data_IF_914818241382
#
_entry.id   IF_914818241382
#
_cell.length_a   1.000
_cell.length_b   1.000
_cell.length_c   1.000
_cell.angle_alpha   90.00
_cell.angle_beta   90.00
_cell.angle_gamma   90.00
#
_symmetry.space_group_name_H-M   'P 1'
#
loop_
_entity.id
_entity.type
_entity.pdbx_description
1 polymer ?
#
# COMPACT_ATOMS: atom_id res chain seq x y z
N UNK A 1 18.57 13.01 -36.95
CA UNK A 1 19.51 12.64 -36.03
C UNK A 1 19.75 12.46 -34.60
N UNK A 2 20.03 13.70 -34.60
CA UNK A 2 20.51 14.14 -32.88
C UNK A 2 19.28 14.14 -31.99
N UNK A 3 18.19 14.43 -32.19
CA UNK A 3 16.61 14.51 -30.97
C UNK A 3 16.11 13.25 -30.71
N UNK A 4 16.45 12.05 -31.74
CA UNK A 4 16.38 10.22 -31.02
C UNK A 4 17.25 9.67 -30.54
N UNK A 5 18.85 10.28 -30.62
CA UNK A 5 19.75 9.68 -29.87
C UNK A 5 19.46 10.40 -28.01
N UNK A 6 18.98 11.67 -28.26
CA UNK A 6 18.77 12.28 -26.61
C UNK A 6 17.57 11.54 -25.80
N UNK A 7 16.22 11.10 -26.53
CA UNK A 7 15.30 10.37 -26.36
C UNK A 7 15.62 8.70 -25.77
N UNK A 8 16.61 8.45 -26.71
CA UNK A 8 16.95 6.83 -26.16
C UNK A 8 18.02 6.70 -25.27
N UNK A 9 19.04 7.84 -24.71
CA UNK A 9 19.83 7.90 -23.99
C UNK A 9 18.79 8.23 -22.62
N UNK A 10 18.04 8.98 -22.79
CA UNK A 10 16.65 9.61 -21.69
C UNK A 10 16.35 7.62 -20.88
N UNK A 11 15.77 7.29 -21.79
CA UNK A 11 14.83 5.69 -21.71
C UNK A 11 15.85 5.18 -20.50
N UNK A 12 17.30 4.83 -21.27
CA UNK A 12 18.29 3.89 -20.71
C UNK A 12 18.58 4.57 -19.53
N UNK A 13 19.10 6.09 -19.04
CA UNK A 13 19.22 6.19 -17.81
C UNK A 13 18.15 6.17 -16.49
N UNK A 14 16.81 5.86 -17.01
CA UNK A 14 15.40 5.80 -16.42
C UNK A 14 15.54 4.43 -15.92
N UNK A 15 15.96 3.61 -17.07
CA UNK A 15 15.58 2.26 -16.75
C UNK A 15 17.02 1.73 -15.31
N UNK A 16 17.98 2.23 -15.37
CA UNK A 16 19.18 1.96 -15.04
C UNK A 16 18.98 2.65 -13.45
N UNK A 17 18.43 3.86 -13.39
CA UNK A 17 18.08 4.48 -11.73
C UNK A 17 17.35 3.50 -11.01
N UNK A 18 16.23 3.41 -11.96
CA UNK A 18 14.55 2.07 -11.11
C UNK A 18 15.50 0.85 -10.78
N UNK A 19 16.30 0.51 -11.17
CA UNK A 19 17.07 -0.69 -11.10
C UNK A 19 17.77 -0.83 -10.16
N UNK A 20 18.67 0.29 -9.96
CA UNK A 20 19.62 0.54 -8.78
C UNK A 20 18.48 0.70 -7.68
N UNK A 21 18.05 1.39 -7.72
CA UNK A 21 16.95 1.62 -6.34
C UNK A 21 16.45 0.21 -6.18
N UNK A 22 16.19 -0.31 -6.57
CA UNK A 22 14.91 -1.43 -6.57
C UNK A 22 16.68 -2.55 -5.90
N UNK A 23 17.59 -2.65 -6.17
CA UNK A 23 18.40 -3.39 -5.31
C UNK A 23 18.74 -2.85 -4.49
N UNK A 24 18.88 -1.45 -4.59
CA UNK A 24 19.65 -1.03 -2.93
C UNK A 24 18.28 -1.55 -1.74
N UNK A 25 17.31 -1.15 -2.18
CA UNK A 25 15.91 -1.42 -1.72
C UNK A 25 16.06 -2.93 -1.02
N UNK A 26 16.52 -4.35 -1.89
CA UNK A 26 16.09 -5.78 -1.39
C UNK A 26 17.57 -5.74 -0.74
N UNK A 27 18.72 -5.08 -0.59
CA UNK A 27 19.56 -5.28 -0.21
C UNK A 27 19.57 -4.80 1.28
N UNK A 28 19.07 -3.87 1.52
CA UNK A 28 18.94 -3.09 3.06
C UNK A 28 17.74 -3.84 3.46
N UNK A 29 16.55 -4.81 3.24
CA UNK A 29 15.67 -5.11 3.64
C UNK A 29 16.56 -6.68 4.18
N UNK A 30 16.94 -6.89 3.08
CA UNK A 30 17.77 -8.60 3.18
C UNK A 30 19.08 -8.57 4.53
N UNK A 31 19.79 -7.40 4.45
CA UNK A 31 20.43 -6.97 5.86
C UNK A 31 20.06 -7.33 7.36
N UNK A 32 18.87 -6.11 7.19
CA UNK A 32 18.33 -5.84 8.55
C UNK A 32 17.13 -7.14 8.76
N UNK A 33 16.44 -7.59 7.81
CA UNK A 33 15.78 -8.52 8.68
C UNK A 33 15.71 -10.19 7.94
N UNK A 34 17.07 -10.29 7.38
CA UNK A 34 17.82 -11.86 6.76
C UNK A 34 17.24 -12.11 5.76
N UNK A 35 17.83 -13.17 4.92
CA UNK A 35 17.66 -13.77 3.95
C UNK A 35 16.50 -13.91 3.38
N UNK A 36 15.13 -14.61 4.35
CA UNK A 36 13.81 -14.91 3.80
C UNK A 36 13.29 -13.58 3.61
N UNK A 37 13.31 -11.94 4.38
CA UNK A 37 12.76 -10.95 3.75
C UNK A 37 13.44 -10.38 2.42
N UNK A 38 14.68 -10.93 2.13
CA UNK A 38 15.31 -10.45 0.45
C UNK A 38 14.69 -11.17 -0.50
N UNK A 39 14.01 -12.31 -0.45
CA UNK A 39 13.28 -13.28 -0.58
C UNK A 39 12.02 -12.71 -1.14
N UNK A 40 11.39 -12.28 -0.11
CA UNK A 40 9.91 -11.37 -0.10
C UNK A 40 9.89 -9.80 -1.15
N UNK A 41 11.79 -9.73 -0.45
CA UNK A 41 11.42 -8.36 -1.42
C UNK A 41 11.93 -8.18 -2.92
N UNK A 42 12.58 -9.32 -3.25
CA UNK A 42 12.80 -9.78 -4.55
C UNK A 42 11.18 -9.87 -5.58
N UNK A 43 9.87 -10.86 -5.19
CA UNK A 43 9.23 -10.98 -5.08
C UNK A 43 8.12 -10.17 -5.33
N UNK A 44 7.98 -9.37 -4.53
CA UNK A 44 7.35 -7.92 -4.15
C UNK A 44 8.36 -6.74 -5.47
N UNK A 45 9.74 -6.61 -6.01
CA UNK A 45 10.04 -6.15 -6.92
C UNK A 45 9.40 -7.13 -8.26
N UNK A 46 9.53 -8.12 -8.26
CA UNK A 46 9.11 -8.80 -9.57
C UNK A 46 7.85 -8.51 -9.85
N UNK A 47 6.84 -8.74 -8.64
CA UNK A 47 5.18 -7.75 -8.71
C UNK A 47 5.46 -6.99 -9.42
N UNK A 48 6.39 -5.46 -9.16
CA UNK A 48 5.90 -4.37 -9.81
C UNK A 48 6.28 -4.62 -10.84
N UNK A 49 7.81 -4.56 -11.36
CA UNK A 49 8.26 -4.72 -12.76
C UNK A 49 7.22 -5.53 -13.65
N UNK A 50 6.44 -7.27 -13.76
CA UNK A 50 5.48 -7.99 -14.26
C UNK A 50 4.24 -7.11 -14.78
N UNK A 51 4.19 -6.55 -13.58
CA UNK A 51 2.77 -6.19 -13.53
C UNK A 51 2.57 -4.02 -14.37
N UNK A 52 3.57 -3.81 -14.58
CA UNK A 52 3.81 -2.43 -15.38
C UNK A 52 2.62 -2.39 -16.74
N UNK A 53 2.79 -3.33 -17.37
CA UNK A 53 1.87 -3.12 -18.69
C UNK A 53 0.53 -3.51 -18.60
N UNK A 54 0.03 -4.57 -17.23
CA UNK A 54 -1.10 -4.54 -16.95
C UNK A 54 -2.07 -3.50 -17.15
N UNK A 55 -3.78 -3.73 -17.09
CA UNK A 55 -4.39 -2.69 -17.16
C UNK A 55 -5.03 -2.70 -15.56
N UNK A 56 -5.63 -1.42 -15.23
CA UNK A 56 -5.62 -0.61 -14.27
C UNK A 56 -6.69 -2.56 -13.02
N UNK A 57 -7.38 -3.03 -13.44
CA UNK A 57 -8.01 -4.02 -12.89
C UNK A 57 -7.02 -5.35 -12.65
N UNK A 58 -6.39 -5.63 -13.60
CA UNK A 58 -4.91 -6.83 -13.14
C UNK A 58 -4.08 -6.65 -12.21
N UNK A 59 -3.10 -4.79 -12.43
CA UNK A 59 -3.06 -4.23 -11.70
C UNK A 59 -3.48 -4.56 -10.13
N UNK A 60 -4.60 -4.69 -9.95
CA UNK A 60 -5.54 -4.25 -8.45
C UNK A 60 -5.77 -5.85 -8.13
N UNK A 61 -5.97 -6.45 -9.14
CA UNK A 61 -6.14 -8.29 -8.70
C UNK A 61 -4.32 -8.75 -8.32
N UNK A 62 -3.51 -8.31 -8.76
CA UNK A 62 -1.70 -8.89 -8.78
C UNK A 62 -1.52 -8.56 -7.46
N UNK A 63 -1.92 -7.03 -6.90
CA UNK A 63 -1.73 -6.64 -5.61
C UNK A 63 -2.35 -7.09 -4.47
N UNK A 64 -3.32 -7.35 -4.78
CA UNK A 64 -4.29 -7.48 -4.04
C UNK A 64 -3.83 -9.68 -3.36
N UNK A 65 -3.93 -10.30 -4.52
CA UNK A 65 -3.57 -11.08 -4.05
C UNK A 65 -1.72 -11.80 -3.44
N UNK A 66 -1.24 -10.91 -3.99
CA UNK A 66 0.49 -10.67 -3.72
C UNK A 66 0.14 -10.26 -1.74
N UNK A 67 -0.11 -9.41 -1.52
CA UNK A 67 -0.15 -9.12 0.07
C UNK A 67 -1.04 -10.03 0.78
N UNK A 68 -2.27 -10.13 0.33
CA UNK A 68 -3.34 -11.34 1.28
C UNK A 68 -2.82 -12.54 1.23
N UNK A 69 -0.84 -12.99 0.68
CA UNK A 69 -0.44 -14.11 1.23
C UNK A 69 0.35 -13.79 2.32
N UNK A 70 0.51 -12.36 2.79
CA UNK A 70 1.22 -11.97 4.03
C UNK A 70 0.21 -12.63 5.57
N UNK A 71 0.98 -12.68 6.64
CA UNK A 71 0.67 -13.25 7.96
C UNK A 71 -0.26 -11.81 8.57
N UNK A 72 -1.56 -12.32 8.98
CA UNK A 72 -2.01 -11.15 10.26
C UNK A 72 -1.43 -11.41 11.26
N UNK A 73 -1.01 -9.97 12.08
CA UNK A 73 -0.36 -10.29 13.28
C UNK A 73 -0.71 -8.51 13.84
N UNK A 74 -1.22 -8.72 15.22
CA UNK A 74 -1.83 -7.38 15.43
C UNK A 74 -0.23 -6.39 16.21
N UNK A 75 -0.33 -5.48 15.89
CA UNK A 75 0.38 -4.13 16.49
C UNK A 75 1.03 -4.35 17.56
N UNK A 76 -0.04 -4.92 18.86
CA UNK A 76 0.33 -4.88 20.04
C UNK A 76 1.41 -6.53 20.41
N UNK A 77 0.96 -7.11 19.20
CA UNK A 77 1.68 -8.77 19.60
C UNK A 77 3.03 -8.43 18.61
N UNK A 78 3.56 -7.69 17.33
CA UNK A 78 4.41 -7.98 16.37
C UNK A 78 5.32 -6.78 17.23
N UNK A 79 4.74 -5.07 17.25
CA UNK A 79 5.73 -4.09 17.80
C UNK A 79 5.39 -3.82 19.28
N UNK A 80 4.61 -4.69 19.97
CA UNK A 80 4.34 -3.83 21.27
C UNK A 80 3.97 -2.31 21.26
N UNK A 81 3.38 -2.13 20.16
CA UNK A 81 2.80 -0.76 19.88
C UNK A 81 1.46 -1.22 20.23
N UNK A 82 0.45 0.02 20.38
CA UNK A 82 -1.04 -0.05 20.40
C UNK A 82 -1.66 0.17 18.69
N UNK A 83 -1.08 1.15 18.34
CA UNK A 83 -0.90 1.44 16.80
C UNK A 83 0.32 1.39 16.23
N UNK A 84 0.39 0.96 15.43
CA UNK A 84 2.15 1.53 14.38
C UNK A 84 2.24 0.88 13.36
N UNK A 85 2.21 1.85 12.24
CA UNK A 85 1.86 2.02 10.58
C UNK A 85 2.96 1.72 10.22
N UNK A 86 3.30 0.20 9.85
CA UNK A 86 4.32 -0.23 9.09
C UNK A 86 5.02 0.24 7.64
N UNK A 87 5.96 0.43 7.50
CA UNK A 87 6.19 1.01 5.69
C UNK A 87 6.03 -0.37 4.93
N UNK A 88 5.82 -0.31 3.55
CA UNK A 88 6.11 -1.54 2.89
C UNK A 88 7.42 -2.11 2.95
N UNK A 89 8.15 -1.44 3.16
CA UNK A 89 9.52 -2.22 3.20
C UNK A 89 9.53 -2.90 4.43
N UNK A 90 9.27 -2.35 5.75
CA UNK A 90 8.93 -3.35 7.17
C UNK A 90 7.96 -4.33 6.63
N UNK A 91 7.00 -4.13 6.20
CA UNK A 91 5.63 -4.92 5.98
C UNK A 91 6.33 -6.04 5.41
N UNK A 92 7.08 -6.24 4.35
CA UNK A 92 7.59 -7.03 3.51
C UNK A 92 8.81 -8.00 3.99
N UNK A 93 9.78 -7.33 4.71
CA UNK A 93 10.71 -7.30 5.07
C UNK A 93 10.00 -8.64 6.03
N UNK A 94 9.88 -8.34 7.03
CA UNK A 94 8.55 -8.84 8.52
C UNK A 94 7.64 -9.93 7.76
N UNK A 95 6.91 -10.01 6.57
CA UNK A 95 5.88 -10.60 5.84
C UNK A 95 4.82 -11.34 7.19
N UNK A 96 4.66 -9.91 7.92
CA UNK A 96 3.42 -9.87 8.66
C UNK A 96 3.01 -8.58 9.09
N UNK A 97 1.63 -8.54 9.70
CA UNK A 97 1.14 -6.95 10.07
C UNK A 97 -0.33 -7.04 9.93
N UNK A 98 -0.97 -5.95 10.62
CA UNK A 98 -2.19 -6.06 10.45
C UNK A 98 -2.95 -4.83 9.40
N UNK A 99 -3.85 -4.88 9.59
CA UNK A 99 -4.88 -4.38 8.68
C UNK A 99 -4.32 -2.59 7.82
N UNK A 100 -3.63 -1.99 8.73
CA UNK A 100 -3.70 -0.70 8.03
C UNK A 100 -1.86 -0.96 6.92
N UNK A 101 -1.51 -1.90 7.71
CA UNK A 101 -0.17 -2.07 6.97
C UNK A 101 0.10 -2.77 5.73
N UNK A 102 -1.32 -4.47 5.71
CA UNK A 102 -1.97 -4.70 4.28
C UNK A 102 -2.68 -3.41 3.70
N UNK A 103 -3.15 -2.68 4.35
CA UNK A 103 -3.71 -1.58 2.92
C UNK A 103 -2.35 -0.14 2.64
N UNK A 104 -1.90 0.09 3.30
CA UNK A 104 -0.33 1.09 2.87
C UNK A 104 0.08 0.21 2.03
N UNK A 105 0.48 -1.14 1.85
CA UNK A 105 1.41 -2.28 1.08
C UNK A 105 1.04 -2.11 0.04
N UNK A 106 -0.39 -2.30 -0.16
CA UNK A 106 -1.34 -2.34 -1.26
C UNK A 106 -1.09 -0.85 -2.02
N UNK A 107 -1.63 -0.19 -1.27
CA UNK A 107 -1.64 1.30 -1.97
C UNK A 107 -0.72 1.97 -2.50
N UNK A 108 0.89 1.81 -1.61
CA UNK A 108 2.31 1.93 -2.16
C UNK A 108 2.59 1.08 -3.72
N UNK A 109 2.25 0.27 -3.57
CA UNK A 109 2.58 -0.89 -4.56
C UNK A 109 1.38 -0.30 -6.03
N UNK A 110 -0.06 0.07 -5.67
CA UNK A 110 -0.52 0.79 -7.07
C UNK A 110 -0.17 1.62 -7.30
N UNK A 111 0.49 2.82 -6.43
CA UNK A 111 0.76 4.18 -7.33
C UNK A 111 2.37 3.66 -7.97
N UNK A 112 3.55 2.57 -7.46
CA UNK A 112 4.60 2.19 -8.02
C UNK A 112 4.30 1.59 -9.62
N UNK A 113 2.86 0.97 -9.77
CA UNK A 113 2.25 0.73 -10.84
C UNK A 113 1.76 1.59 -11.49
N UNK A 114 1.40 2.66 -10.89
CA UNK A 114 1.36 3.85 -11.88
C UNK A 114 -0.05 3.97 -11.85
N UNK A 115 -0.69 3.70 -10.94
CA UNK A 115 -2.34 4.24 -10.94
C UNK A 115 -2.37 5.61 -10.11
N UNK A 116 -2.63 6.14 -10.49
CA UNK A 116 -3.12 7.70 -10.11
C UNK A 116 -3.46 8.13 -8.64
N UNK A 117 -2.60 8.64 -7.89
CA UNK A 117 -3.36 8.64 -6.03
C UNK A 117 -4.33 9.34 -6.45
N UNK A 118 -4.86 10.36 -7.23
CA UNK A 118 -6.58 10.78 -6.80
C UNK A 118 -7.98 9.52 -7.13
N UNK A 119 -7.72 8.04 -7.53
CA UNK A 119 -8.10 7.08 -7.82
C UNK A 119 -8.43 6.02 -6.68
N UNK A 120 -7.02 6.38 -5.75
CA UNK A 120 -6.83 5.99 -4.14
C UNK A 120 -7.15 6.39 -3.11
N UNK A 121 -7.44 5.49 -2.37
CA UNK A 121 -7.99 6.11 -0.94
C UNK A 121 -7.69 5.16 0.10
N UNK A 122 -7.00 5.16 1.52
CA UNK A 122 -6.89 4.43 2.40
C UNK A 122 -8.00 4.76 3.56
N UNK A 123 -8.88 3.45 3.54
CA UNK A 123 -10.33 3.94 4.20
C UNK A 123 -10.14 3.32 5.52
N UNK A 124 -10.38 4.21 6.44
CA UNK A 124 -11.04 3.46 7.84
C UNK A 124 -12.18 3.37 8.21
N UNK A 125 -12.32 2.08 8.75
CA UNK A 125 -13.81 1.78 8.67
C UNK A 125 -14.19 1.50 9.92
N UNK A 126 -15.33 0.76 10.40
CA UNK A 126 -15.45 0.26 11.74
C UNK A 126 -16.52 -1.45 10.66
N UNK A 127 -15.55 -2.62 10.85
CA UNK A 127 -15.92 -3.68 10.65
C UNK A 127 -17.40 -3.93 11.32
N UNK A 128 -18.48 -4.48 11.15
CA UNK A 128 -19.44 -4.66 11.61
C UNK A 128 -19.56 -5.94 12.28
N UNK A 129 -19.40 -6.92 11.17
CA UNK A 129 -19.06 -8.37 11.69
C UNK A 129 -18.49 -8.76 12.72
N UNK A 130 -17.20 -8.40 12.68
CA UNK A 130 -16.08 -8.60 13.83
C UNK A 130 -15.82 -7.26 14.96
N UNK A 131 -16.86 -6.34 14.81
CA UNK A 131 -17.14 -5.40 15.67
C UNK A 131 -15.38 -4.43 16.35
N UNK A 132 -14.76 -4.28 15.03
CA UNK A 132 -13.63 -3.99 15.02
C UNK A 132 -13.22 -2.74 14.38
N UNK A 133 -12.51 -1.57 14.11
CA UNK A 133 -11.71 -1.03 13.26
C UNK A 133 -10.89 -1.53 12.42
N UNK A 134 -10.88 -1.36 11.22
CA UNK A 134 -10.53 -1.99 9.92
C UNK A 134 -9.93 -0.90 8.96
N UNK A 135 -8.95 -1.14 8.21
CA UNK A 135 -8.39 0.16 7.21
C UNK A 135 -8.54 -1.42 6.09
N UNK A 136 -9.00 -0.42 4.89
CA UNK A 136 -8.88 -0.70 3.16
C UNK A 136 -8.44 -0.09 2.43
N UNK A 137 -7.85 -0.61 1.15
CA UNK A 137 -8.11 0.46 -0.17
C UNK A 137 -9.02 0.21 -0.97
N UNK A 138 -9.36 1.60 -1.62
CA UNK A 138 -10.79 2.09 -2.31
C UNK A 138 -10.05 2.53 -3.74
N UNK A 139 -10.23 1.90 -4.67
CA UNK A 139 -9.98 2.43 -5.95
C UNK A 139 -11.46 2.87 -6.89
N UNK A 140 -10.89 4.36 -7.09
CA UNK A 140 -12.15 4.95 -8.33
C UNK A 140 -11.50 4.90 -9.38
N UNK A 141 -12.68 3.71 -10.02
CA UNK A 141 -12.13 3.94 -11.75
C UNK A 141 -12.28 5.28 -12.40
N UNK A 142 -13.59 6.23 -12.10
CA UNK A 142 -14.16 7.84 -12.20
C UNK A 142 -14.40 8.29 -10.50
N UNK A 143 -14.34 9.39 -10.76
CA UNK A 143 -13.98 10.43 -9.23
C UNK A 143 -15.78 10.08 -8.72
N UNK A 144 -17.18 9.61 -9.34
CA UNK A 144 -18.09 9.41 -9.14
C UNK A 144 -18.28 8.00 -9.32
N UNK A 145 -17.82 7.08 -9.46
CA UNK A 145 -17.84 5.44 -9.32
C UNK A 145 -18.31 5.11 -8.40
N UNK A 146 -18.76 4.24 -7.62
CA UNK A 146 -18.86 3.21 -6.90
C UNK A 146 -17.39 2.59 -6.91
N UNK A 147 -16.40 2.80 -5.77
CA UNK A 147 -15.06 2.42 -5.30
C UNK A 147 -14.79 0.77 -5.61
N UNK A 148 -14.33 0.17 -5.91
CA UNK A 148 -14.14 -1.20 -5.49
C UNK A 148 -13.06 -1.21 -4.72
N UNK A 149 -13.24 -2.37 -3.46
CA UNK A 149 -12.27 -2.38 -2.31
C UNK A 149 -11.70 -3.60 -1.99
N UNK A 150 -10.10 -3.09 -1.93
CA UNK A 150 -9.36 -3.69 -1.63
C UNK A 150 -9.02 -4.63 -0.67
N UNK A 151 -9.29 -5.55 0.38
CA UNK A 151 -9.00 -5.59 1.55
C UNK A 151 -8.03 -6.85 1.85
N UNK A 152 -7.47 -7.41 3.24
CA UNK A 152 -7.13 -8.62 3.30
C UNK A 152 -7.75 -9.77 4.07
N UNK A 153 -9.04 -9.29 4.77
CA UNK A 153 -10.13 -10.37 5.21
C UNK A 153 -10.81 -10.62 4.41
N UNK A 154 -11.34 -9.82 3.08
CA UNK A 154 -11.65 -10.69 2.09
C UNK A 154 -10.83 -10.56 0.41
N UNK A 155 -10.61 -11.57 -0.41
CA UNK A 155 -9.77 -11.85 -1.34
C UNK A 155 -10.29 -11.54 -2.47
N UNK A 156 -11.53 -11.12 -2.47
CA UNK A 156 -12.52 -10.57 -3.62
C UNK A 156 -12.82 -9.13 -4.07
N UNK A 157 -12.37 -8.50 -4.22
CA UNK A 157 -12.16 -7.28 -5.07
C UNK A 157 -13.35 -6.67 -5.33
N UNK A 158 -14.61 -6.70 -4.79
CA UNK A 158 -15.66 -6.36 -4.59
C UNK A 158 -16.24 -4.68 -4.50
N UNK A 159 -17.21 -4.28 -5.13
CA UNK A 159 -18.13 -2.92 -5.21
C UNK A 159 -18.07 -2.28 -3.95
N UNK A 160 -17.61 -1.31 -3.05
CA UNK A 160 -18.49 -0.74 -1.96
C UNK A 160 -19.42 -1.22 -0.93
N UNK A 161 -20.82 -1.40 -2.71
CA UNK A 161 -21.88 -1.28 -2.25
C UNK A 161 -22.30 -2.46 -2.15
N UNK A 162 -21.41 -3.60 -1.92
CA UNK A 162 -21.67 -4.93 -1.77
C UNK A 162 -20.59 -5.74 -0.17
N UNK A 163 -19.85 -4.15 0.04
CA UNK A 163 -19.67 -4.56 1.57
C UNK A 163 -20.07 -3.65 2.37
N UNK A 164 -21.54 -4.74 2.58
CA UNK A 164 -22.11 -4.30 4.26
C UNK A 164 -21.60 -4.64 5.00
N UNK A 165 -20.74 -5.24 5.69
CA UNK A 165 -19.99 -5.19 6.15
C UNK A 165 -19.38 -4.11 6.91
N UNK A 166 -19.00 -3.11 6.28
CA UNK A 166 -17.86 -1.94 6.19
C UNK A 166 -18.29 -0.81 6.42
N UNK A 167 -18.46 -0.43 7.51
CA UNK A 167 -19.05 1.06 8.19
C UNK A 167 -17.92 2.28 7.50
N UNK A 168 -17.78 2.72 6.69
CA UNK A 168 -15.99 3.99 6.18
C UNK A 168 -16.75 4.92 7.20
N UNK A 169 -15.82 5.63 8.05
CA UNK A 169 -15.71 6.77 9.41
C UNK A 169 -15.00 7.86 8.33
N UNK A 170 -13.59 7.80 7.73
CA UNK A 170 -12.77 8.48 7.21
C UNK A 170 -12.07 7.88 6.03
N UNK A 171 -11.68 8.53 4.87
CA UNK A 171 -10.59 8.35 3.94
C UNK A 171 -9.45 8.99 3.76
N UNK A 172 -8.07 8.41 3.43
CA UNK A 172 -7.11 9.44 2.88
C UNK A 172 -6.17 9.21 1.59
N UNK A 173 -5.80 9.77 1.24
CA UNK A 173 -4.42 9.54 -0.04
C UNK A 173 -2.87 10.34 0.73
N UNK A 174 -2.42 10.57 -0.56
CA UNK A 174 -1.20 11.23 -0.45
C UNK A 174 -1.33 12.44 -0.06
N UNK A 175 -2.37 13.16 -0.17
CA UNK A 175 -2.71 14.48 -0.27
C UNK A 175 -4.05 14.74 0.48
N UNK A 176 -4.53 14.17 -0.04
CA UNK A 176 -6.54 14.90 0.71
C UNK A 176 -6.67 13.90 1.72
N UNK A 177 -7.48 14.29 2.92
CA UNK A 177 -8.64 13.81 3.55
C UNK A 177 -10.24 13.75 3.69
N UNK A 178 -11.03 13.34 3.84
CA UNK A 178 -12.38 13.11 3.56
C UNK A 178 -12.80 12.37 5.10
N UNK A 179 -13.82 13.21 5.32
CA UNK A 179 -14.84 12.65 6.25
C UNK A 179 -15.93 11.93 5.54
N UNK A 180 -16.11 10.39 5.75
CA UNK A 180 -17.44 9.50 5.01
C UNK A 180 -18.67 10.00 5.57
N UNK A 181 -19.54 10.02 4.48
CA UNK A 181 -21.08 10.01 5.07
C UNK A 181 -21.77 8.65 4.59
N UNK A 182 -22.92 9.14 5.24
CA UNK A 182 -23.29 7.61 5.14
C UNK A 182 -23.91 7.90 3.26
N UNK A 183 -23.32 6.52 2.76
CA UNK A 183 -23.31 6.48 1.20
C UNK A 183 -22.14 6.03 0.56
N UNK A 184 -20.62 6.68 1.15
CA UNK A 184 -19.41 6.03 0.34
C UNK A 184 -18.74 7.50 -0.09
N UNK A 185 -19.98 8.45 -0.44
CA UNK A 185 -19.27 9.92 -0.55
C UNK A 185 -18.68 10.39 0.56
N UNK A 186 -17.53 11.07 0.63
CA UNK A 186 -16.76 11.61 1.68
C UNK A 186 -16.66 13.27 1.10
N UNK A 187 -16.71 13.86 2.18
CA UNK A 187 -16.52 15.29 1.90
C UNK A 187 -15.27 15.91 2.53
N UNK A 188 -14.23 16.57 1.61
CA UNK A 188 -13.17 16.79 1.69
C UNK A 188 -13.43 17.94 3.02
N UNK A 189 -11.80 17.41 4.30
CA UNK A 189 -11.95 17.95 5.50
C UNK A 189 -10.72 18.18 5.96
N UNK A 190 -9.47 18.06 4.90
CA UNK A 190 -8.54 18.91 4.82
C UNK A 190 -7.68 18.43 3.88
N UNK A 191 -6.08 18.39 4.66
CA UNK A 191 -4.97 17.83 3.97
C UNK A 191 -4.81 16.67 5.37
N UNK A 192 -4.28 15.60 4.02
CA UNK A 192 -3.66 13.98 4.88
C UNK A 192 -2.59 14.38 5.70
N UNK A 193 -1.81 15.73 5.90
CA UNK A 193 -0.85 16.18 6.87
C UNK A 193 -1.18 16.15 8.46
N UNK A 194 -2.73 16.33 8.17
CA UNK A 194 -2.83 16.20 9.83
C UNK A 194 -3.19 15.03 10.24
N UNK A 195 -2.64 13.85 9.57
CA UNK A 195 -2.56 11.89 10.55
C UNK A 195 -1.06 12.01 10.80
N UNK A 196 -1.03 12.19 11.92
CA UNK A 196 0.95 12.24 12.62
C UNK A 196 0.80 11.18 11.80
N UNK A 197 0.15 9.76 12.27
CA UNK A 197 0.65 8.30 11.68
C UNK A 197 1.42 8.39 10.45
N UNK A 198 0.08 8.68 9.59
CA UNK A 198 0.76 9.02 7.94
C UNK A 198 1.91 9.66 7.51
N UNK A 199 1.87 11.14 8.45
CA UNK A 199 3.33 11.56 7.96
C UNK A 199 4.40 11.07 8.81
N UNK A 200 4.61 10.27 9.83
CA UNK A 200 5.63 9.65 10.27
C UNK A 200 6.06 8.22 9.01
N UNK A 201 5.47 7.58 8.95
CA UNK A 201 5.17 6.51 8.01
C UNK A 201 5.95 7.54 7.25
N UNK A 202 5.17 8.39 6.04
CA UNK A 202 5.75 8.61 5.00
C UNK A 202 7.59 9.46 4.54
N UNK A 203 7.95 9.65 6.00
CA UNK A 203 8.82 10.40 6.43
C UNK A 203 9.91 8.83 6.70
N UNK A 204 9.62 7.84 7.56
CA UNK A 204 10.12 6.65 7.34
C UNK A 204 10.65 5.60 6.10
N UNK A 205 9.15 5.76 5.12
CA UNK A 205 9.36 5.36 3.36
C UNK A 205 10.76 6.31 2.84
N UNK A 206 10.45 7.57 2.58
CA UNK A 206 11.35 7.91 1.63
C UNK A 206 12.66 7.83 1.91
N UNK A 207 12.94 7.88 3.44
CA UNK A 207 14.13 7.10 4.05
C UNK A 207 14.88 5.74 4.25
N UNK A 208 13.85 4.99 4.00
CA UNK A 208 14.05 3.54 3.92
C UNK A 208 14.36 3.24 5.31
N UNK A 209 13.69 4.21 6.49
CA UNK A 209 13.66 3.83 7.62
C UNK A 209 13.48 2.21 8.32
N UNK A 210 14.29 1.30 8.78
CA UNK A 210 13.26 0.09 8.78
C UNK A 210 13.73 0.26 10.66
N UNK A 211 12.30 -0.67 11.64
CA UNK A 211 12.67 -0.61 13.14
C UNK A 211 12.54 -2.27 13.07
N UNK A 212 12.97 -2.57 14.09
CA UNK A 212 12.80 -3.94 14.38
C UNK A 212 11.42 -4.09 15.15
N UNK A 213 10.66 -5.15 14.92
CA UNK A 213 9.90 -5.70 15.79
C UNK A 213 10.38 -6.42 16.45
N UNK A 214 8.98 -6.38 17.81
CA UNK A 214 9.44 -7.10 19.24
C UNK A 214 9.89 -8.49 18.96
N UNK A 215 9.34 -9.13 18.04
CA UNK A 215 9.12 -10.82 18.42
C UNK A 215 9.40 -10.97 17.03
N UNK A 216 10.60 -11.84 15.89
CA UNK A 216 11.03 -11.99 15.05
C UNK A 216 10.37 -13.69 14.78
N UNK A 217 9.92 -14.10 14.23
CA UNK A 217 8.87 -15.28 14.27
C UNK A 217 10.47 -16.22 13.10
#
# INVERSE_FOLDING_TARGET
MKKIIFLLICCLLAVNVFAASSTQQIEKITQFYGERAGKRAIAWRALIKDSQHLTERQKLNATNTFFNQFVFISDKKLWNHKDYWATSYEFVGIGAGDCEDFSIAKYQALLELGINDNKLRLVYAKDLELNQFHMVVTYYPKPSAIPLVLDNLNNDILPANQRNDLLPLYSFNGSKLWLMKKKGQGQIAGKASRLSLWNDLRNRYQHIKLNQPRNIF
#
